data_IF_401150863605
#
_entry.id   IF_401150863605
#
_cell.length_a   1.000
_cell.length_b   1.000
_cell.length_c   1.000
_cell.angle_alpha   90.00
_cell.angle_beta   90.00
_cell.angle_gamma   90.00
#
_symmetry.space_group_name_H-M   'P 1'
#
loop_
_entity.id
_entity.type
_entity.pdbx_description
1 polymer ?
#
# COMPACT_ATOMS: atom_id res chain seq x y z
N UNK A 1 -24.22 20.55 74.20
CA UNK A 1 -23.86 19.82 73.33
C UNK A 1 -23.30 19.71 72.71
N UNK A 2 -22.04 19.20 72.30
CA UNK A 2 -21.00 19.85 70.86
C UNK A 2 -21.52 19.10 69.36
N UNK A 3 -22.15 19.81 68.76
CA UNK A 3 -22.54 19.67 67.27
C UNK A 3 -20.81 19.49 66.69
N UNK A 4 -20.88 17.95 65.72
CA UNK A 4 -19.76 18.15 64.68
C UNK A 4 -19.77 18.56 63.68
N UNK A 5 -18.04 18.69 63.57
CA UNK A 5 -18.36 19.38 62.45
C UNK A 5 -17.45 18.43 61.27
N UNK A 6 -18.61 17.71 60.67
CA UNK A 6 -18.24 17.03 59.64
C UNK A 6 -19.17 16.40 58.67
N UNK A 7 -20.33 17.62 58.08
CA UNK A 7 -21.48 17.09 57.76
C UNK A 7 -21.77 18.14 56.53
N UNK A 8 -20.39 19.19 56.36
CA UNK A 8 -20.97 20.28 55.17
C UNK A 8 -19.74 20.30 54.32
N UNK A 9 -19.39 19.17 53.40
CA UNK A 9 -18.04 19.70 52.67
C UNK A 9 -18.93 18.73 50.87
N UNK A 10 -20.09 18.72 51.27
CA UNK A 10 -20.97 18.01 49.54
C UNK A 10 -21.27 19.33 48.90
N UNK A 11 -21.18 19.02 47.92
CA UNK A 11 -21.87 19.95 46.85
C UNK A 11 -21.31 21.88 46.66
N UNK A 12 -19.98 21.52 46.34
CA UNK A 12 -19.61 23.02 45.98
C UNK A 12 -18.93 22.70 44.49
N UNK A 13 -19.14 23.33 43.40
CA UNK A 13 -18.88 22.92 42.00
C UNK A 13 -18.33 21.51 41.18
N UNK A 14 -19.79 21.22 40.20
CA UNK A 14 -19.48 20.68 39.69
C UNK A 14 -19.92 22.11 38.84
N UNK A 15 -19.10 22.27 37.70
CA UNK A 15 -19.29 22.80 36.23
C UNK A 15 -17.85 23.92 36.39
N UNK A 16 -16.82 23.02 35.78
CA UNK A 16 -15.95 23.38 34.79
C UNK A 16 -15.57 22.80 33.87
N UNK A 17 -16.64 22.32 32.82
CA UNK A 17 -15.58 21.28 31.79
C UNK A 17 -15.41 22.68 31.23
N UNK A 18 -13.89 22.86 31.02
CA UNK A 18 -13.60 23.31 29.75
C UNK A 18 -13.57 22.43 28.61
N UNK A 19 -14.85 22.52 27.61
CA UNK A 19 -14.55 21.98 26.51
C UNK A 19 -13.74 22.62 25.84
N UNK A 20 -12.69 21.92 25.70
CA UNK A 20 -11.11 22.31 24.74
C UNK A 20 -11.53 21.93 23.70
N UNK A 21 -12.50 22.79 22.95
CA UNK A 21 -12.79 22.64 21.40
C UNK A 21 -11.74 23.00 21.12
N UNK A 22 -10.83 21.77 21.09
CA UNK A 22 -9.20 21.50 19.71
C UNK A 22 -10.11 21.92 18.74
N UNK A 23 -9.69 23.11 18.16
CA UNK A 23 -10.25 23.64 16.72
C UNK A 23 -9.05 22.89 15.97
N UNK A 24 -8.86 21.54 16.41
CA UNK A 24 -8.32 21.10 14.97
C UNK A 24 -8.64 21.55 13.65
N UNK A 25 -7.40 22.36 13.12
CA UNK A 25 -7.70 22.76 11.52
C UNK A 25 -8.20 21.48 10.55
N UNK A 26 -9.60 21.43 10.24
CA UNK A 26 -9.99 20.17 10.22
C UNK A 26 -10.02 19.84 8.43
N UNK A 27 -8.58 20.57 7.98
CA UNK A 27 -8.56 19.80 6.55
C UNK A 27 -7.94 18.65 6.62
N UNK A 28 -9.53 17.50 5.87
CA UNK A 28 -9.06 16.30 5.11
C UNK A 28 -7.43 16.12 5.03
N UNK A 29 -6.27 15.07 5.81
CA UNK A 29 -5.44 15.24 4.91
C UNK A 29 -4.86 14.48 3.62
N UNK A 30 -4.30 14.86 2.70
CA UNK A 30 -3.94 14.60 1.45
C UNK A 30 -3.17 13.37 2.08
N UNK A 31 -3.36 12.45 0.86
CA UNK A 31 -1.86 11.31 1.00
C UNK A 31 -0.92 12.05 0.46
N UNK A 32 0.41 11.11 1.28
CA UNK A 32 1.77 11.53 1.08
C UNK A 32 2.26 10.91 -0.37
N UNK A 33 2.41 11.47 -1.77
CA UNK A 33 2.64 10.76 -2.97
C UNK A 33 4.16 9.54 -3.04
N UNK A 34 3.74 8.79 -3.51
CA UNK A 34 4.95 7.45 -3.45
C UNK A 34 6.78 7.96 -3.86
N UNK A 35 7.44 7.62 -3.02
CA UNK A 35 8.97 7.82 -3.17
C UNK A 35 9.24 7.42 -4.73
N UNK A 36 9.65 7.89 -5.59
CA UNK A 36 10.20 7.87 -6.84
C UNK A 36 10.57 6.60 -7.14
N UNK A 37 11.50 6.21 -6.04
CA UNK A 37 12.26 4.90 -5.75
C UNK A 37 11.98 3.95 -4.37
N UNK A 38 11.90 2.79 -4.28
CA UNK A 38 11.45 2.49 -3.33
C UNK A 38 12.11 1.09 -3.63
N UNK A 39 11.93 0.15 -2.67
CA UNK A 39 11.32 -1.65 -2.23
C UNK A 39 10.45 -1.74 -1.17
N UNK A 40 9.76 -2.61 -1.16
CA UNK A 40 8.79 -3.31 -0.47
C UNK A 40 8.99 -4.67 -0.57
N UNK A 41 9.05 -5.12 0.90
CA UNK A 41 8.38 -6.51 1.28
C UNK A 41 6.66 -6.57 1.79
N UNK A 42 6.25 -7.24 0.93
CA UNK A 42 4.82 -7.61 0.75
C UNK A 42 4.23 -8.71 1.13
N UNK A 43 3.59 -9.28 2.20
CA UNK A 43 2.26 -9.98 2.50
C UNK A 43 1.27 -10.16 1.50
N UNK A 44 0.64 -11.21 1.02
CA UNK A 44 -0.27 -11.16 -0.12
C UNK A 44 -1.32 -11.77 0.47
N UNK A 45 -2.90 -11.70 0.25
CA UNK A 45 -3.78 -12.49 0.73
C UNK A 45 -4.66 -12.65 -0.59
N UNK A 46 -4.52 -13.07 -1.39
CA UNK A 46 -5.31 -13.29 -2.18
C UNK A 46 -6.50 -13.68 -2.21
N UNK A 47 -7.43 -12.85 -3.44
CA UNK A 47 -9.17 -13.54 -3.40
C UNK A 47 -9.20 -14.97 -3.96
N UNK A 48 -8.40 -15.66 -4.04
CA UNK A 48 -8.62 -17.29 -3.93
C UNK A 48 -7.87 -18.08 -2.23
N UNK A 49 -7.89 -17.16 -1.07
CA UNK A 49 -7.73 -17.54 0.47
C UNK A 49 -6.05 -18.33 -0.21
N UNK A 50 -5.14 -17.53 -1.44
CA UNK A 50 -3.75 -18.10 -0.81
C UNK A 50 -2.70 -17.06 -0.72
N UNK A 51 -1.77 -17.53 -0.12
CA UNK A 51 -0.53 -16.55 0.63
C UNK A 51 0.39 -16.39 -0.33
N UNK A 52 1.17 -14.81 -0.67
CA UNK A 52 1.74 -14.77 -1.32
C UNK A 52 2.73 -13.76 -0.67
N UNK A 53 4.25 -14.05 -0.75
CA UNK A 53 4.99 -13.10 -0.28
C UNK A 53 5.37 -12.18 -2.02
N UNK A 54 5.62 -11.55 -1.66
CA UNK A 54 6.24 -9.99 -2.94
C UNK A 54 7.24 -9.15 -2.47
N UNK A 55 8.27 -9.56 -3.11
CA UNK A 55 8.96 -8.08 -3.34
C UNK A 55 8.85 -7.04 -4.28
N UNK A 56 8.50 -6.18 -3.93
CA UNK A 56 8.00 -4.57 -4.60
C UNK A 56 9.23 -3.61 -5.27
N UNK A 57 9.76 -3.59 -6.25
CA UNK A 57 11.04 -2.69 -6.70
C UNK A 57 9.92 -1.70 -7.44
N UNK A 58 10.10 -0.20 -7.30
CA UNK A 58 9.35 0.83 -7.83
C UNK A 58 10.60 1.56 -8.52
N UNK A 59 10.78 1.87 -9.44
CA UNK A 59 11.28 2.57 -9.70
C UNK A 59 11.03 3.67 -10.95
N UNK A 60 10.02 4.72 -10.29
CA UNK A 60 9.69 5.66 -11.39
C UNK A 60 10.17 6.66 -12.39
N UNK A 61 11.65 7.01 -12.12
CA UNK A 61 12.42 7.76 -12.88
C UNK A 61 13.03 6.68 -14.44
N UNK A 62 13.35 5.49 -14.27
CA UNK A 62 13.01 4.60 -15.19
C UNK A 62 12.06 3.62 -15.78
N UNK A 63 11.04 4.26 -15.09
CA UNK A 63 9.37 4.04 -15.61
C UNK A 63 9.42 2.05 -15.94
N UNK A 64 10.03 1.83 -14.21
CA UNK A 64 9.67 0.39 -14.72
C UNK A 64 9.05 -0.41 -12.69
N UNK A 65 8.57 -1.22 -12.89
CA UNK A 65 7.92 -1.98 -11.56
C UNK A 65 8.29 -3.36 -11.82
N UNK A 66 9.23 -4.01 -10.42
CA UNK A 66 9.54 -5.05 -10.51
C UNK A 66 9.08 -5.94 -9.53
N UNK A 67 7.94 -6.70 -9.91
CA UNK A 67 7.23 -7.62 -8.54
C UNK A 67 8.19 -8.86 -8.64
N UNK A 68 8.58 -9.56 -7.34
CA UNK A 68 8.56 -10.99 -7.68
C UNK A 68 7.83 -12.00 -6.57
N UNK A 69 6.37 -12.72 -6.88
CA UNK A 69 5.99 -13.19 -6.46
C UNK A 69 6.82 -14.84 -5.63
N UNK A 70 6.45 -14.84 -4.63
CA UNK A 70 6.31 -16.08 -3.94
C UNK A 70 5.06 -16.77 -3.46
N UNK A 71 4.47 -17.80 -4.37
CA UNK A 71 3.51 -18.67 -3.46
C UNK A 71 3.71 -19.86 -2.70
N UNK A 72 2.77 -19.94 -1.66
CA UNK A 72 3.51 -20.77 -0.84
C UNK A 72 3.29 -22.45 -1.43
N UNK A 73 3.35 -22.20 -2.25
CA UNK A 73 3.58 -24.35 -2.97
C UNK A 73 3.81 -23.62 -4.90
N UNK A 74 3.87 -22.43 -4.77
CA UNK A 74 4.50 -21.92 -6.23
C UNK A 74 5.74 -21.84 -6.74
N UNK A 75 5.90 -21.68 -7.94
CA UNK A 75 7.01 -21.13 -8.41
C UNK A 75 7.36 -19.80 -8.34
N UNK A 76 8.71 -19.27 -8.81
CA UNK A 76 8.89 -18.08 -8.07
C UNK A 76 8.76 -17.26 -9.49
N UNK A 77 7.33 -16.48 -9.54
CA UNK A 77 7.13 -15.53 -10.70
C UNK A 77 7.40 -14.23 -10.60
N UNK A 78 8.25 -13.79 -11.69
CA UNK A 78 8.72 -12.09 -12.10
C UNK A 78 7.53 -11.76 -12.54
N UNK A 79 7.14 -10.42 -12.32
CA UNK A 79 6.41 -9.49 -12.78
C UNK A 79 7.26 -7.84 -13.40
N UNK A 80 7.73 -7.19 -14.59
CA UNK A 80 7.97 -7.11 -14.76
C UNK A 80 7.05 -5.65 -15.70
N UNK A 81 6.43 -4.52 -14.92
CA UNK A 81 5.71 -3.74 -15.63
C UNK A 81 6.39 -2.48 -16.01
N UNK A 82 6.06 -1.95 -17.34
CA UNK A 82 6.33 -0.71 -18.02
C UNK A 82 5.77 0.42 -17.32
N UNK A 83 6.36 1.71 -17.84
CA UNK A 83 5.16 3.21 -18.15
C UNK A 83 4.17 3.29 -18.92
N UNK A 84 4.90 2.03 -20.05
CA UNK A 84 3.94 2.02 -21.63
C UNK A 84 3.03 1.38 -20.96
N UNK A 85 2.56 0.45 -20.47
CA UNK A 85 1.45 -0.53 -20.05
C UNK A 85 2.16 -1.95 -20.02
N UNK A 86 2.74 -2.02 -20.73
CA UNK A 86 3.63 -3.33 -21.24
C UNK A 86 4.05 -4.38 -19.80
N UNK A 87 3.31 -5.20 -19.33
CA UNK A 87 3.95 -6.06 -18.30
C UNK A 87 4.87 -7.76 -18.82
N UNK A 88 5.78 -8.32 -18.31
CA UNK A 88 5.88 -9.35 -18.67
C UNK A 88 5.89 -10.57 -17.31
N UNK A 89 5.04 -11.06 -16.89
CA UNK A 89 5.23 -12.08 -16.35
C UNK A 89 5.76 -13.57 -16.88
N UNK A 90 6.78 -14.03 -15.59
CA UNK A 90 8.35 -14.91 -16.19
C UNK A 90 8.00 -15.05 -15.30
N UNK A 91 9.06 -17.00 -15.81
CA UNK A 91 9.77 -17.91 -14.86
C UNK A 91 11.16 -18.14 -14.94
N UNK A 92 12.43 -17.67 -14.54
CA UNK A 92 13.54 -17.90 -14.75
C UNK A 92 13.79 -19.35 -14.71
N UNK A 93 15.16 -19.51 -15.47
CA UNK A 93 15.49 -21.31 -15.68
C UNK A 93 15.68 -21.98 -17.18
N UNK A 94 15.77 -22.92 -17.33
CA UNK A 94 16.13 -23.73 -18.76
C UNK A 94 14.62 -24.18 -19.26
N UNK A 95 13.31 -24.20 -18.61
CA UNK A 95 12.27 -24.33 -18.81
C UNK A 95 11.54 -23.14 -18.41
N UNK A 96 12.04 -21.73 -18.32
CA UNK A 96 11.10 -20.63 -18.12
C UNK A 96 10.04 -20.33 -19.01
N UNK A 97 8.98 -20.07 -18.30
CA UNK A 97 7.85 -19.19 -19.28
C UNK A 97 7.34 -17.65 -19.43
N UNK A 98 7.04 -17.38 -20.48
CA UNK A 98 6.60 -16.13 -20.37
C UNK A 98 4.89 -15.63 -20.92
N UNK A 99 4.23 -14.73 -19.86
CA UNK A 99 3.47 -14.17 -20.92
C UNK A 99 3.33 -12.83 -20.41
N UNK A 100 3.08 -11.97 -22.25
CA UNK A 100 3.19 -10.90 -22.05
C UNK A 100 1.81 -9.95 -22.03
N UNK A 101 1.46 -8.85 -21.32
CA UNK A 101 0.38 -8.52 -21.00
C UNK A 101 0.56 -6.88 -21.44
N UNK A 102 -0.42 -5.87 -22.19
CA UNK A 102 -0.71 -5.07 -22.27
C UNK A 102 -1.94 -4.11 -21.42
N UNK A 103 -1.64 -3.49 -20.51
CA UNK A 103 -2.63 -2.91 -20.04
C UNK A 103 -2.54 -1.16 -20.38
N UNK A 104 -4.00 -0.74 -20.77
CA UNK A 104 -3.91 0.42 -20.85
C UNK A 104 -3.86 1.75 -20.12
N UNK A 105 -3.09 1.63 -19.02
CA UNK A 105 -1.97 2.75 -18.04
C UNK A 105 -1.07 1.69 -17.92
N UNK A 106 -0.22 2.86 -17.59
CA UNK A 106 1.29 2.23 -16.91
C UNK A 106 1.50 1.82 -15.54
N UNK A 107 2.41 1.86 -15.05
CA UNK A 107 2.82 1.47 -13.57
C UNK A 107 1.75 2.88 -12.62
N UNK A 108 1.45 3.01 -11.28
CA UNK A 108 0.96 3.35 -10.47
C UNK A 108 2.24 4.87 -10.29
N UNK A 109 1.69 6.09 -11.03
CA UNK A 109 2.29 7.61 -10.47
C UNK A 109 2.85 7.57 -9.10
N UNK A 110 4.18 8.51 -9.02
CA UNK A 110 3.85 8.97 -7.43
C UNK A 110 2.98 9.41 -7.02
N UNK A 111 1.73 10.48 -7.67
CA UNK A 111 0.55 10.95 -6.65
C UNK A 111 -1.03 10.04 -7.98
N UNK A 112 -0.86 8.55 -7.42
CA UNK A 112 -1.80 8.07 -8.42
C UNK A 112 -3.07 8.42 -7.44
N UNK A 113 -2.53 8.69 -5.96
CA UNK A 113 -3.79 8.69 -4.91
C UNK A 113 -4.49 10.08 -5.31
N UNK A 114 -3.94 10.98 -6.11
CA UNK A 114 -4.85 12.68 -6.29
C UNK A 114 -5.90 12.18 -6.68
N UNK A 115 -6.99 13.11 -5.79
CA UNK A 115 -8.43 13.00 -5.90
C UNK A 115 -8.96 11.62 -5.16
N UNK A 116 -8.43 11.05 -4.54
CA UNK A 116 -8.96 9.89 -3.38
C UNK A 116 -9.61 10.18 -2.48
N UNK A 117 -10.84 9.55 -1.91
CA UNK A 117 -11.60 9.75 -1.24
C UNK A 117 -11.17 9.31 0.06
N UNK A 118 -10.72 10.46 0.78
CA UNK A 118 -10.26 10.26 2.41
C UNK A 118 -11.53 9.64 3.38
N UNK A 119 -11.85 8.54 4.04
CA UNK A 119 -13.07 7.55 4.21
C UNK A 119 -12.96 7.93 5.59
N UNK A 120 -11.54 8.81 6.62
CA UNK A 120 -11.35 8.73 7.89
C UNK A 120 -10.11 7.81 8.33
N UNK A 121 -10.00 7.42 9.36
CA UNK A 121 -9.00 6.77 10.67
C UNK A 121 -9.19 5.05 10.75
N UNK A 122 -8.74 4.43 11.06
CA UNK A 122 -8.55 3.17 11.65
C UNK A 122 -7.39 2.23 11.94
N UNK A 123 -7.50 1.23 12.60
CA UNK A 123 -6.48 0.48 13.12
C UNK A 123 -5.92 -0.95 12.01
N UNK A 124 -5.02 -1.07 11.78
CA UNK A 124 -4.68 -1.92 11.05
C UNK A 124 -3.07 -2.16 10.82
N UNK A 125 -2.98 -3.92 10.89
CA UNK A 125 -1.61 -3.57 11.36
C UNK A 125 -0.44 -3.85 12.57
N UNK A 126 -0.96 -2.77 13.13
CA UNK A 126 -0.85 -2.36 14.58
C UNK A 126 -0.58 -0.96 14.52
N UNK A 127 -1.10 -0.21 13.26
CA UNK A 127 -0.72 1.15 12.72
C UNK A 127 -2.13 1.83 13.00
N UNK A 128 -1.75 3.08 13.57
CA UNK A 128 -3.21 3.85 13.25
C UNK A 128 -3.35 4.77 11.68
N UNK A 129 -3.85 4.37 11.22
CA UNK A 129 -4.28 4.42 9.69
C UNK A 129 -5.01 5.83 9.36
N UNK A 130 -5.12 6.44 8.04
CA UNK A 130 -5.84 6.94 7.45
C UNK A 130 -6.19 6.39 6.57
N UNK A 131 -7.36 6.13 5.80
CA UNK A 131 -7.77 5.56 4.71
C UNK A 131 -8.49 6.41 3.67
N UNK A 132 -7.92 6.01 2.33
CA UNK A 132 -8.37 6.68 1.19
C UNK A 132 -8.73 5.49 0.23
N UNK A 133 -9.86 5.83 -0.32
CA UNK A 133 -10.41 4.92 -2.02
C UNK A 133 -9.99 5.84 -2.87
N UNK A 134 -9.44 5.12 -4.26
CA UNK A 134 -9.36 5.59 -5.78
C UNK A 134 -9.93 4.52 -6.37
N UNK A 135 -11.05 5.06 -7.09
CA UNK A 135 -11.80 5.06 -8.32
C UNK A 135 -13.09 3.41 -8.20
N UNK A 136 -13.42 3.53 -6.90
CA UNK A 136 -13.52 1.97 -6.54
C UNK A 136 -12.70 0.72 -6.53
N UNK A 137 -11.55 0.92 -6.92
CA UNK A 137 -10.68 0.05 -7.26
C UNK A 137 -9.64 -0.32 -5.91
N UNK A 138 -9.16 0.38 -5.50
CA UNK A 138 -7.84 0.65 -4.41
C UNK A 138 -8.65 1.45 -3.08
N UNK A 139 -8.34 0.65 -1.93
CA UNK A 139 -8.39 1.49 -0.78
C UNK A 139 -6.57 1.15 0.23
N UNK A 140 -6.24 2.31 0.32
CA UNK A 140 -5.27 2.55 0.60
C UNK A 140 -4.80 3.25 2.30
N UNK A 141 -4.21 2.48 2.76
CA UNK A 141 -4.03 2.74 4.49
C UNK A 141 -2.20 3.42 4.60
N UNK A 142 -2.21 4.82 4.91
CA UNK A 142 -0.74 4.87 5.51
C UNK A 142 -1.20 5.58 6.93
N UNK A 143 -0.10 4.70 7.66
CA UNK A 143 0.25 5.44 9.15
C UNK A 143 0.22 6.80 9.19
N UNK A 144 -0.43 7.57 9.91
CA UNK A 144 -0.84 8.77 10.68
C UNK A 144 0.15 9.26 10.84
N UNK A 145 1.43 8.90 11.45
CA UNK A 145 2.27 9.50 12.43
C UNK A 145 3.47 9.42 11.67
N UNK A 146 3.95 8.45 10.11
CA UNK A 146 4.88 8.49 9.98
C UNK A 146 4.62 8.76 7.80
N UNK A 147 3.17 8.81 8.23
CA UNK A 147 2.73 8.81 6.69
C UNK A 147 3.47 7.71 5.66
N UNK A 148 3.78 6.45 6.05
CA UNK A 148 4.00 5.44 5.67
C UNK A 148 2.95 3.96 4.65
N UNK A 149 3.05 4.12 3.86
CA UNK A 149 2.23 2.83 3.56
C UNK A 149 1.89 1.65 4.49
N UNK A 150 1.08 1.06 4.93
CA UNK A 150 0.90 -0.02 5.71
C UNK A 150 -0.09 -0.57 5.09
N UNK A 151 -1.30 -0.70 3.98
CA UNK A 151 -1.62 -1.71 3.77
C UNK A 151 -2.58 -0.86 2.26
N UNK A 152 -2.77 -1.78 1.80
CA UNK A 152 -3.77 -1.59 0.40
C UNK A 152 -4.31 -2.91 0.03
N UNK A 153 -6.13 -2.75 -0.27
CA UNK A 153 -6.71 -3.63 -0.42
C UNK A 153 -7.07 -2.97 -1.55
N UNK A 154 -7.47 -4.48 -3.05
CA UNK A 154 -8.07 -4.22 -4.07
C UNK A 154 -9.66 -5.01 -3.95
N UNK A 155 -10.68 -4.49 -4.86
CA UNK A 155 -11.69 -4.66 -4.93
C UNK A 155 -12.16 -6.12 -5.43
N UNK A 156 -11.06 -6.52 -5.29
CA UNK A 156 -11.40 -8.21 -5.93
C UNK A 156 -11.19 -9.09 -4.73
N UNK A 157 -10.40 -8.87 -3.54
CA UNK A 157 -10.78 -8.93 -2.32
C UNK A 157 -8.93 -9.51 -2.39
N UNK A 158 -8.04 -9.03 -3.15
CA UNK A 158 -6.59 -9.36 -2.67
C UNK A 158 -6.37 -8.36 -1.63
N UNK A 159 -5.47 -8.45 -0.50
CA UNK A 159 -5.35 -7.66 0.34
C UNK A 159 -3.70 -7.69 0.48
N UNK A 160 -2.62 -6.43 0.29
CA UNK A 160 -1.09 -6.51 0.60
C UNK A 160 -1.22 -5.47 1.85
N UNK A 161 -0.42 -6.40 2.63
CA UNK A 161 0.40 -6.07 3.91
C UNK A 161 1.72 -5.57 3.70
N UNK A 162 2.42 -4.46 4.11
CA UNK A 162 3.69 -3.89 4.05
C UNK A 162 4.61 -4.10 5.49
N UNK A 163 5.56 -4.92 4.75
CA UNK A 163 6.31 -5.25 5.87
C UNK A 163 7.42 -4.88 6.12
N UNK A 164 8.08 -4.37 5.45
CA UNK A 164 9.13 -3.50 4.81
C UNK A 164 8.86 -2.63 3.98
N UNK A 165 9.48 -0.98 3.81
CA UNK A 165 9.32 -0.28 2.96
C UNK A 165 10.93 0.56 3.20
N UNK A 166 11.22 0.32 2.16
CA UNK A 166 12.96 1.48 1.85
C UNK A 166 12.71 1.57 1.22
N UNK A 167 12.64 3.56 1.07
CA UNK A 167 12.53 4.63 0.17
C UNK A 167 14.18 4.73 -0.40
N UNK A 168 14.13 4.79 -1.79
CA UNK A 168 15.58 4.72 -2.26
C UNK A 168 15.84 3.80 -2.60
N UNK A 169 15.41 2.67 -2.37
CA UNK A 169 16.11 1.03 -3.06
C UNK A 169 15.81 1.09 -4.73
N UNK A 170 16.88 0.00 -5.17
CA UNK A 170 16.98 0.35 -6.45
C UNK A 170 17.42 -1.21 -7.08
N UNK A 171 16.63 -1.92 -7.65
CA UNK A 171 16.80 -3.30 -8.12
C UNK A 171 18.02 -3.10 -9.23
N UNK A 172 18.97 -3.76 -8.83
CA UNK A 172 20.52 -4.37 -10.22
C UNK A 172 19.62 -4.51 -11.75
N UNK A 173 20.01 -3.39 -12.61
CA UNK A 173 19.88 -3.27 -13.71
C UNK A 173 19.47 -4.31 -14.57
N UNK A 174 20.15 -5.47 -14.37
CA UNK A 174 20.90 -6.93 -14.62
C UNK A 174 19.67 -7.83 -14.42
N UNK A 175 19.18 -7.79 -13.13
CA UNK A 175 17.19 -7.74 -12.47
C UNK A 175 16.62 -7.77 -13.04
N UNK A 176 16.26 -6.56 -13.94
CA UNK A 176 15.05 -5.51 -14.35
C UNK A 176 15.03 -5.69 -15.80
N UNK A 177 14.80 -7.04 -17.06
CA UNK A 177 15.00 -6.94 -17.94
C UNK A 177 14.06 -8.24 -17.70
N UNK A 178 13.32 -8.57 -18.90
CA UNK A 178 12.39 -10.00 -19.32
C UNK A 178 13.36 -10.65 -19.84
N UNK A 179 13.52 -12.01 -19.77
CA UNK A 179 14.16 -13.17 -20.71
C UNK A 179 13.86 -12.39 -22.03
N UNK A 180 14.82 -13.26 -22.89
CA UNK A 180 14.61 -12.76 -24.29
C UNK A 180 14.03 -13.71 -24.99
N UNK A 181 13.51 -15.11 -24.37
CA UNK A 181 12.54 -15.78 -24.75
C UNK A 181 10.53 -14.53 -24.97
N UNK A 182 10.40 -13.91 -24.09
CA UNK A 182 9.22 -13.63 -23.72
C UNK A 182 9.03 -12.29 -25.51
N UNK A 183 9.94 -12.38 -25.86
CA UNK A 183 9.78 -11.07 -27.19
C UNK A 183 9.47 -12.48 -28.48
N UNK A 184 9.50 -13.74 -28.64
CA UNK A 184 9.40 -14.89 -29.65
C UNK A 184 8.05 -14.79 -29.56
N UNK A 185 6.86 -14.52 -28.62
CA UNK A 185 5.47 -14.93 -28.29
C UNK A 185 4.41 -13.64 -29.17
N UNK A 186 3.73 -13.71 -29.57
CA UNK A 186 2.67 -13.28 -29.97
C UNK A 186 1.62 -12.38 -28.70
N UNK A 187 1.80 -11.32 -28.58
CA UNK A 187 0.68 -10.66 -27.61
C UNK A 187 -0.41 -11.00 -27.55
N UNK A 188 -0.79 -11.30 -26.08
CA UNK A 188 -2.54 -11.54 -25.18
C UNK A 188 -3.13 -10.41 -25.00
N UNK A 189 -4.08 -10.03 -25.98
CA UNK A 189 -5.09 -8.14 -25.92
C UNK A 189 -5.65 -8.76 -24.89
N UNK A 190 -5.71 -8.17 -23.49
CA UNK A 190 -7.01 -8.60 -22.45
C UNK A 190 -8.16 -7.71 -22.81
#
# INVERSE_FOLDING_TARGET
>A
MKLNPLSLASLILLLVSPSIEWVGSTSTPTPLPWPEQFHALLYMNLSSSRLQMSELWYDWPRGRNVNIFQKQLGELLYDIEWNNGTSFYYTLGAQGTCRVTEFEVGIPRPDFLDDANYLGTTVTDGFYCNVWEKVDFIWYYEDVQTRRPVRWDFYDGISTHVITFEVGAVLQDSLSQAPAYCFSQESEKL
#
